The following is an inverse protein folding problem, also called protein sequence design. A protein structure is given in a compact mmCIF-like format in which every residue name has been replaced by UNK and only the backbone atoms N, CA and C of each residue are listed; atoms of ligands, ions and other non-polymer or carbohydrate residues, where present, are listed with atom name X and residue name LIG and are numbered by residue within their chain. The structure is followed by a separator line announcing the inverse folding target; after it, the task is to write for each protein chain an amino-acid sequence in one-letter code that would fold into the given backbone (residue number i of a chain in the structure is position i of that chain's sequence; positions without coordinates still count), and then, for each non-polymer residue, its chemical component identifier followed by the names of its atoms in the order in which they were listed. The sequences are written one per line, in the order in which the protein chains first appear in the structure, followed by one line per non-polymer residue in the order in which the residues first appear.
data_IF_860366042157
#
_entry.id   IF_860366042157
#
_cell.length_a   1.000
_cell.length_b   1.000
_cell.length_c   1.000
_cell.angle_alpha   90.00
_cell.angle_beta   90.00
_cell.angle_gamma   90.00
#
_symmetry.space_group_name_H-M   'P 1'
#
loop_
_entity.id
_entity.type
_entity.pdbx_description
1 polymer ?
#
# COMPACT_ATOMS: atom_id res chain seq x y z
N UNK A 1 4.45 -8.38 -15.45
CA UNK A 1 4.54 -7.96 -13.95
C UNK A 1 5.29 -6.69 -13.54
N UNK A 2 4.91 -6.13 -12.95
CA UNK A 2 5.61 -4.94 -12.20
C UNK A 2 6.03 -5.39 -10.46
N UNK A 3 6.84 -5.12 -10.08
CA UNK A 3 7.50 -5.49 -8.61
C UNK A 3 8.42 -4.21 -8.02
N UNK A 4 8.07 -3.99 -6.83
CA UNK A 4 8.86 -2.74 -6.39
C UNK A 4 8.01 -2.80 -4.75
N UNK A 5 9.56 -1.70 -4.43
CA UNK A 5 9.22 -1.65 -2.55
C UNK A 5 9.13 -0.45 -2.08
N UNK A 6 8.41 0.00 -1.24
CA UNK A 6 8.04 1.27 -0.64
C UNK A 6 8.31 1.18 1.10
N UNK A 7 9.93 2.13 1.24
CA UNK A 7 10.58 1.94 2.01
C UNK A 7 9.68 3.25 3.41
N UNK A 8 10.01 2.73 4.48
CA UNK A 8 9.51 3.15 5.85
C UNK A 8 7.64 2.63 6.18
N UNK A 9 7.18 3.09 7.78
CA UNK A 9 6.25 2.86 8.02
C UNK A 9 5.16 2.62 7.00
N UNK A 10 4.01 1.39 6.96
CA UNK A 10 3.22 1.75 6.22
C UNK A 10 1.94 2.22 6.53
N UNK A 11 1.77 3.26 5.94
CA UNK A 11 0.67 4.28 6.59
C UNK A 11 -0.82 3.81 5.60
N UNK A 12 -1.87 3.53 6.60
CA UNK A 12 -3.72 3.82 5.91
C UNK A 12 -3.92 5.04 5.71
N UNK A 13 -5.03 4.53 4.46
CA UNK A 13 -5.42 5.74 3.87
C UNK A 13 -6.56 6.34 4.84
N UNK A 14 -6.36 7.60 5.15
CA UNK A 14 -6.96 8.20 6.01
C UNK A 14 -7.88 8.75 5.69
N UNK A 15 -9.33 8.72 6.40
CA UNK A 15 -10.31 9.35 5.71
C UNK A 15 -10.19 10.98 5.57
N UNK A 16 -11.03 11.46 4.68
CA UNK A 16 -11.31 13.11 4.09
C UNK A 16 -11.84 13.50 5.67
N UNK A 17 -10.78 14.72 5.97
CA UNK A 17 -11.70 15.68 7.27
C UNK A 17 -12.23 16.59 6.81
N UNK A 18 -13.17 16.87 7.16
CA UNK A 18 -14.03 17.73 6.78
C UNK A 18 -13.63 19.29 7.54
N UNK A 19 -13.07 20.57 7.50
CA UNK A 19 -13.05 21.47 8.14
C UNK A 19 -14.07 22.12 7.60
N UNK A 20 -14.31 23.38 8.36
CA UNK A 20 -15.34 24.22 8.22
C UNK A 20 -14.38 26.00 7.68
N UNK A 21 -15.02 26.58 6.53
CA UNK A 21 -14.08 27.71 5.79
C UNK A 21 -15.25 28.44 5.66
N UNK A 22 -14.48 29.60 5.71
CA UNK A 22 -16.00 30.98 5.23
C UNK A 22 -16.49 30.97 4.40
N UNK A 23 -15.89 29.75 3.23
CA UNK A 23 -17.09 29.53 1.95
C UNK A 23 -17.46 28.38 1.96
N UNK A 24 -17.44 27.34 3.30
CA UNK A 24 -18.22 26.07 3.25
C UNK A 24 -17.37 25.29 4.01
N UNK A 25 -17.93 23.69 4.08
CA UNK A 25 -16.91 22.34 4.30
C UNK A 25 -16.20 22.40 3.50
N UNK A 26 -14.41 22.58 3.28
CA UNK A 26 -13.34 21.95 2.45
C UNK A 26 -13.56 20.32 3.00
N UNK A 27 -13.43 19.36 2.56
CA UNK A 27 -12.37 18.14 2.49
C UNK A 27 -11.22 18.05 2.44
N UNK A 28 -10.47 17.56 3.09
CA UNK A 28 -9.24 17.34 3.05
C UNK A 28 -8.65 15.97 3.59
N UNK A 29 -7.71 14.70 2.48
CA UNK A 29 -6.98 13.95 2.91
C UNK A 29 -6.22 14.74 3.86
N UNK A 30 -5.70 13.72 4.69
CA UNK A 30 -4.85 14.47 5.77
C UNK A 30 -3.36 14.13 4.76
N UNK A 31 -2.09 14.82 5.27
CA UNK A 31 -1.01 15.31 4.71
C UNK A 31 -0.25 13.88 4.68
N UNK A 32 -0.33 13.07 5.77
CA UNK A 32 0.50 11.64 5.92
C UNK A 32 0.02 10.73 4.67
N UNK A 33 -1.39 10.85 4.12
CA UNK A 33 -2.14 10.30 3.36
C UNK A 33 -1.15 10.61 1.99
N UNK A 34 -1.19 11.70 1.75
CA UNK A 34 -1.05 11.98 0.44
C UNK A 34 0.40 11.80 0.41
N UNK A 35 1.36 12.56 1.60
CA UNK A 35 2.75 11.88 1.06
C UNK A 35 3.19 10.40 1.02
N UNK A 36 2.59 9.35 1.67
CA UNK A 36 2.43 8.53 1.11
C UNK A 36 2.21 7.80 0.36
N UNK A 37 1.02 8.25 -0.55
CA UNK A 37 0.56 7.90 -1.75
C UNK A 37 1.42 8.62 -2.83
N UNK A 38 2.50 9.92 -2.78
CA UNK A 38 3.25 10.37 -3.42
C UNK A 38 4.80 9.47 -3.45
N UNK A 39 4.93 8.91 -2.07
CA UNK A 39 5.89 7.94 -2.59
C UNK A 39 5.38 6.52 -3.28
N UNK A 40 4.80 6.09 -3.12
CA UNK A 40 4.28 4.66 -3.78
C UNK A 40 4.03 5.25 -5.24
N UNK A 41 3.38 6.19 -5.64
CA UNK A 41 3.80 6.98 -7.44
C UNK A 41 5.01 6.94 -7.45
N UNK A 42 5.61 7.04 -6.91
CA UNK A 42 6.91 7.64 -7.00
C UNK A 42 8.19 6.12 -7.36
N UNK A 43 8.11 5.26 -6.91
CA UNK A 43 8.80 4.02 -6.63
C UNK A 43 7.92 3.21 -8.04
N UNK A 44 6.11 3.32 -8.07
CA UNK A 44 5.51 2.88 -9.22
C UNK A 44 6.33 3.07 -10.11
N UNK A 45 6.16 4.62 -10.69
CA UNK A 45 6.39 5.27 -11.89
C UNK A 45 7.80 4.67 -12.50
N UNK A 46 8.76 4.89 -11.26
CA UNK A 46 10.17 3.98 -11.45
C UNK A 46 10.17 2.76 -11.90
N UNK A 47 9.66 1.97 -10.81
CA UNK A 47 9.36 0.50 -11.71
C UNK A 47 8.46 0.36 -13.13
N UNK A 48 8.10 1.07 -13.15
CA UNK A 48 7.63 0.99 -14.84
C UNK A 48 8.14 1.47 -16.04
N UNK A 49 9.51 1.72 -15.48
CA UNK A 49 10.43 2.65 -16.62
C UNK A 49 9.71 3.15 -18.03
N UNK A 50 9.19 4.00 -17.68
CA UNK A 50 8.23 4.37 -18.86
C UNK A 50 7.51 3.99 -19.53
N UNK A 51 7.24 2.33 -19.49
CA UNK A 51 6.31 1.79 -19.63
C UNK A 51 4.62 2.51 -19.54
N UNK A 52 3.92 1.65 -20.51
CA UNK A 52 2.08 2.17 -20.52
C UNK A 52 1.53 1.57 -19.29
N UNK A 53 0.46 1.83 -18.50
CA UNK A 53 -0.59 1.18 -17.86
C UNK A 53 -0.50 -0.08 -18.54
N UNK A 54 -1.06 -0.81 -17.45
CA UNK A 54 -1.42 -2.71 -18.12
C UNK A 54 -3.06 -1.95 -18.20
N UNK A 55 -3.63 -2.87 -19.81
CA UNK A 55 -4.78 -2.61 -20.14
C UNK A 55 -5.96 -4.00 -19.77
N UNK A 56 -4.93 -4.82 -19.37
CA UNK A 56 -5.84 -6.11 -19.23
C UNK A 56 -6.01 -6.41 -17.72
N UNK A 57 -6.88 -7.43 -17.02
CA UNK A 57 -6.88 -7.48 -15.53
C UNK A 57 -5.84 -7.80 -15.00
N UNK A 58 -5.42 -7.66 -13.54
CA UNK A 58 -4.23 -7.60 -12.99
C UNK A 58 -4.06 -8.19 -11.67
N UNK A 59 -3.34 -8.89 -11.17
CA UNK A 59 -3.64 -9.52 -9.81
C UNK A 59 -2.37 -8.88 -9.06
N UNK A 60 -2.75 -8.33 -7.73
CA UNK A 60 -2.42 -7.40 -6.74
C UNK A 60 -1.71 -8.29 -5.67
N UNK A 61 -0.55 -8.76 -5.39
CA UNK A 61 -0.04 -8.91 -4.06
C UNK A 61 0.42 -7.68 -3.56
N UNK A 62 -0.03 -7.67 -1.75
CA UNK A 62 0.41 -6.51 -1.73
C UNK A 62 1.21 -7.73 0.26
N UNK A 63 2.68 -7.28 0.24
CA UNK A 63 3.24 -7.60 1.82
C UNK A 63 3.35 -6.46 2.34
N UNK A 64 3.08 -6.46 3.54
CA UNK A 64 3.20 -5.39 4.70
C UNK A 64 3.88 -5.81 5.64
N UNK A 65 5.16 -4.61 5.90
CA UNK A 65 5.78 -5.33 7.16
C UNK A 65 6.04 -4.00 7.87
N UNK A 66 5.16 -3.85 9.09
CA UNK A 66 4.52 -3.45 10.21
C UNK A 66 6.55 -3.38 11.13
N UNK A 67 6.71 -1.67 12.08
CA UNK A 67 8.07 -1.96 12.58
C UNK A 67 8.00 -2.99 13.86
N UNK A 68 8.71 -3.80 14.50
CA UNK A 68 8.46 -3.84 15.63
C UNK A 68 8.63 -3.43 16.82
N UNK A 69 7.49 -3.23 17.60
CA UNK A 69 8.21 -2.31 18.80
C UNK A 69 9.29 -2.66 19.48
N UNK A 70 9.73 -1.40 19.31
CA UNK A 70 11.17 -1.67 20.16
C UNK A 70 11.01 -1.76 22.11
N UNK A 71 9.77 -1.42 22.25
CA UNK A 71 9.63 -1.52 23.48
C UNK A 71 9.20 -3.27 24.16
N UNK A 72 9.19 -3.75 23.27
CA UNK A 72 8.66 -5.07 23.05
C UNK A 72 10.30 -6.25 23.68
N UNK A 73 9.72 -6.81 24.57
CA UNK A 73 11.65 -7.93 24.99
C UNK A 73 11.78 -8.72 23.68
N UNK A 74 13.52 -8.73 24.06
CA UNK A 74 14.18 -9.63 22.86
C UNK A 74 13.69 -10.82 22.12
N UNK A 75 13.20 -11.51 23.20
CA UNK A 75 12.11 -12.93 22.83
C UNK A 75 10.99 -12.84 22.30
N UNK A 76 10.53 -11.41 22.18
CA UNK A 76 9.20 -11.30 21.47
C UNK A 76 9.65 -11.01 20.20
N UNK A 77 10.50 -10.09 19.86
CA UNK A 77 11.09 -9.35 18.91
C UNK A 77 11.24 -10.45 17.72
N UNK A 78 12.14 -11.31 18.37
CA UNK A 78 12.83 -12.89 17.60
C UNK A 78 11.38 -13.36 17.11
N UNK A 79 10.29 -13.20 17.96
CA UNK A 79 9.23 -14.16 17.61
C UNK A 79 8.22 -13.56 16.04
N UNK A 80 8.51 -12.58 16.78
CA UNK A 80 7.84 -11.24 15.91
C UNK A 80 8.36 -11.15 14.26
N UNK A 81 9.84 -11.04 14.35
CA UNK A 81 11.06 -11.46 13.10
C UNK A 81 10.42 -12.56 12.06
N UNK A 82 9.94 -13.92 13.10
CA UNK A 82 9.75 -14.77 12.77
C UNK A 82 8.41 -15.64 12.13
N UNK A 83 7.42 -14.80 12.18
CA UNK A 83 6.34 -14.30 11.71
C UNK A 83 5.10 -15.33 13.06
N UNK A 84 5.94 -15.46 14.21
CA UNK A 84 5.56 -16.52 15.17
C UNK A 84 4.54 -15.53 15.95
N UNK A 85 4.59 -14.29 16.18
CA UNK A 85 3.93 -13.23 16.29
C UNK A 85 3.28 -12.54 15.65
N UNK A 86 1.94 -12.87 15.52
CA UNK A 86 1.27 -12.05 14.10
C UNK A 86 0.87 -10.56 14.56
N UNK A 87 1.40 -10.02 12.97
CA UNK A 87 0.75 -8.27 13.20
C UNK A 87 -0.55 -7.90 13.36
N UNK A 88 -0.86 -7.69 14.05
CA UNK A 88 -2.51 -7.50 14.55
C UNK A 88 -2.80 -5.83 14.69
N UNK A 89 -1.35 -4.89 15.13
CA UNK A 89 -1.27 -3.75 15.37
C UNK A 89 -1.89 -3.09 14.29
N UNK A 90 -2.31 -1.47 14.00
CA UNK A 90 -2.39 -0.48 13.12
C UNK A 90 -1.38 -0.41 12.17
N UNK A 91 -1.29 0.02 10.83
CA UNK A 91 -2.88 0.15 9.94
C UNK A 91 -3.38 -1.04 9.61
N UNK A 92 -4.69 -0.96 9.63
CA UNK A 92 -5.57 -1.92 8.84
C UNK A 92 -4.75 -2.66 7.65
N UNK A 93 -5.10 -3.63 6.78
CA UNK A 93 -4.04 -4.26 5.95
C UNK A 93 -5.23 -3.24 4.64
N UNK A 94 -6.36 -3.75 5.24
CA UNK A 94 -7.25 -2.87 3.56
C UNK A 94 -6.98 -1.82 3.41
N UNK A 95 -6.76 -0.84 4.33
CA UNK A 95 -6.59 0.35 4.75
C UNK A 95 -5.08 0.90 4.05
N UNK A 96 -4.11 0.14 3.77
CA UNK A 96 -2.98 0.45 3.34
C UNK A 96 -2.83 -0.26 2.23
N UNK A 97 -3.59 -1.20 1.38
CA UNK A 97 -3.81 -2.00 0.33
C UNK A 97 -4.86 -0.72 -0.65
N UNK A 98 -5.35 -0.15 -0.24
CA UNK A 98 -6.61 1.04 -0.61
C UNK A 98 -5.51 2.26 -1.17
N UNK A 99 -4.44 2.68 -0.14
CA UNK A 99 -3.31 3.38 -0.60
C UNK A 99 -3.15 2.95 -1.35
N UNK A 100 -2.73 1.62 -1.52
CA UNK A 100 -1.87 1.57 -2.71
C UNK A 100 -2.17 1.59 -4.26
N UNK A 101 -3.54 0.96 -3.99
CA UNK A 101 -4.54 1.17 -5.08
C UNK A 101 -4.57 2.36 -5.69
N UNK A 102 -5.08 3.28 -5.21
CA UNK A 102 -5.54 5.00 -5.36
C UNK A 102 -4.29 5.31 -5.62
N UNK A 103 -2.70 5.36 -5.20
CA UNK A 103 -1.38 5.90 -5.51
C UNK A 103 -1.22 5.09 -7.03
N UNK A 104 -1.28 3.68 -7.06
CA UNK A 104 -0.71 3.49 -8.34
C UNK A 104 -2.03 3.33 -9.71
N UNK A 105 -2.95 3.71 -9.54
CA UNK A 105 -4.25 4.86 -10.51
C UNK A 105 -3.69 5.35 -11.42
N UNK A 106 -3.86 5.10 -13.15
CA UNK A 106 -3.08 5.41 -14.34
C UNK A 106 -1.71 5.40 -14.31
N UNK A 107 -1.02 4.71 -13.48
CA UNK A 107 0.52 4.62 -13.41
C UNK A 107 0.66 2.71 -13.51
N UNK A 108 0.50 1.98 -13.25
CA UNK A 108 0.16 0.65 -13.03
C UNK A 108 -0.52 -0.22 -13.79
N UNK A 109 -1.73 0.53 -13.90
CA UNK A 109 -3.06 0.09 -14.68
C UNK A 109 -3.94 1.45 -14.27
N UNK A 110 -4.65 1.21 -15.79
CA UNK A 110 -5.56 2.11 -16.42
C UNK A 110 -6.67 2.35 -14.72
N UNK A 111 -7.43 1.91 -14.48
CA UNK A 111 -8.70 1.58 -13.11
C UNK A 111 -8.08 0.75 -12.23
N UNK A 112 -8.45 1.23 -11.18
CA UNK A 112 -8.09 0.18 -9.89
C UNK A 112 -9.51 -1.01 -9.93
N UNK A 113 -10.28 -0.75 -10.80
CA UNK A 113 -11.53 -1.89 -11.16
C UNK A 113 -10.56 -3.33 -11.88
N UNK A 114 -9.58 -3.15 -12.34
CA UNK A 114 -8.50 -4.33 -13.55
C UNK A 114 -7.95 -4.80 -12.10
N UNK A 115 -8.22 -4.56 -11.12
CA UNK A 115 -7.44 -5.67 -10.08
C UNK A 115 -8.90 -6.64 -9.99
N UNK A 116 -8.48 -7.62 -10.24
CA UNK A 116 -9.57 -8.98 -9.84
C UNK A 116 -8.97 -9.61 -9.12
N UNK A 117 -7.85 -9.87 -8.53
CA UNK A 117 -7.44 -10.80 -7.66
C UNK A 117 -6.46 -10.16 -6.91
N UNK A 118 -6.80 -10.22 -5.26
CA UNK A 118 -6.15 -9.54 -4.41
C UNK A 118 -5.25 -10.39 -2.90
N UNK A 119 -4.25 -10.48 -2.88
CA UNK A 119 -3.54 -11.01 -1.54
C UNK A 119 -2.79 -10.02 -0.55
N UNK A 120 -3.44 -9.67 0.31
CA UNK A 120 -2.54 -8.56 1.27
C UNK A 120 -1.84 -9.38 2.04
N UNK A 121 -1.10 -9.35 2.96
CA UNK A 121 -0.42 -10.27 4.27
C UNK A 121 0.34 -9.07 5.36
N UNK A 122 0.09 -8.80 6.37
CA UNK A 122 0.63 -7.99 7.67
C UNK A 122 1.56 -8.93 8.52
N UNK A 123 2.72 -8.21 8.29
CA UNK A 123 4.04 -9.25 8.91
C UNK A 123 4.69 -8.42 10.31
N UNK A 124 5.46 -8.47 11.08
CA UNK A 124 6.40 -7.25 11.43
C UNK A 124 7.56 -7.81 10.55
N UNK A 125 8.27 -6.86 10.46
CA UNK A 125 9.81 -6.56 9.93
C UNK A 125 10.64 -5.77 11.00
N UNK A 126 11.87 -5.88 10.82
CA UNK A 126 12.92 -5.32 11.33
C UNK A 126 12.74 -3.74 10.85
N UNK A 127 12.67 -3.91 8.89
CA UNK A 127 12.54 -2.41 8.12
C UNK A 127 11.41 -2.41 7.94
N UNK A 128 10.44 -1.48 8.30
CA UNK A 128 9.22 -1.27 7.75
C UNK A 128 9.06 -1.23 6.49
N UNK A 129 8.28 -1.87 5.63
CA UNK A 129 8.29 -1.25 4.21
C UNK A 129 6.75 -1.99 3.97
N UNK A 130 6.33 -1.70 2.49
CA UNK A 130 5.84 -2.48 1.61
C UNK A 130 5.97 -2.82 0.42
N UNK A 131 6.24 -4.25 -0.01
CA UNK A 131 6.53 -5.31 -1.21
C UNK A 131 5.03 -5.04 -2.16
N UNK A 132 4.88 -4.86 -3.03
CA UNK A 132 3.86 -4.34 -3.95
C UNK A 132 4.12 -5.30 -5.24
N UNK A 133 3.56 -6.46 -5.45
CA UNK A 133 3.81 -7.06 -6.83
C UNK A 133 2.23 -7.35 -7.44
N UNK A 134 2.45 -6.29 -9.13
CA UNK A 134 1.48 -6.71 -9.96
C UNK A 134 1.59 -7.52 -10.67
N UNK A 135 0.86 -8.04 -11.49
CA UNK A 135 0.82 -9.15 -12.24
C UNK A 135 -0.46 -8.71 -13.27
N UNK A 136 -0.02 -8.91 -14.56
CA UNK A 136 -1.14 -9.07 -15.74
C UNK A 136 -1.81 -9.73 -15.93
N UNK A 137 -2.86 -10.29 -16.17
CA UNK A 137 -3.43 -11.69 -16.32
C UNK A 137 -3.79 -11.81 -17.13
N UNK A 138 -4.20 -13.34 -17.89
CA UNK A 138 -4.71 -13.74 -19.17
C UNK A 138 -6.26 -13.85 -19.31
N UNK A 139 -6.50 -12.72 -19.96
CA UNK A 139 -8.29 -12.49 -19.76
C UNK A 139 -8.32 -10.99 -20.33
N UNK A 140 -9.76 -10.85 -20.74
CA UNK A 140 -9.98 -9.85 -21.74
C UNK A 140 -10.55 -8.97 -20.58
N UNK A 141 -10.73 -7.91 -20.48
CA UNK A 141 -11.96 -6.67 -19.34
C UNK A 141 -12.96 -6.47 -20.26
N UNK A 142 -13.66 -6.66 -19.00
CA UNK A 142 -15.18 -6.66 -19.77
C UNK A 142 -15.95 -5.29 -20.41
#
# INVERSE_FOLDING_TARGET
MVSFTVDGEPVAKGRPRASRTDTGIRMRTPKKTKSYESKIRAAATAAMFGGIPFGRPVSLKVEIYLPIPASWPKARQTKAAQDVVRATNKPDADNVVKAVKDAMNEIVYEDDSQVVELSARKRYGREPRVEIEVKELDGEAA
#
